data_IF_852300721800
#
_entry.id   IF_852300721800
#
_cell.length_a   1.000
_cell.length_b   1.000
_cell.length_c   1.000
_cell.angle_alpha   90.00
_cell.angle_beta   90.00
_cell.angle_gamma   90.00
#
_symmetry.space_group_name_H-M   'P 1'
#
loop_
_entity.id
_entity.type
_entity.pdbx_description
1 polymer ?
#
# COMPACT_ATOMS: atom_id res chain seq x y z
N UNK A 1 4.40 6.69 9.18
CA UNK A 1 3.51 6.11 10.20
C UNK A 1 4.28 5.53 11.23
N UNK A 2 3.90 5.74 12.82
CA UNK A 2 4.42 4.91 13.71
C UNK A 2 3.85 4.05 13.94
N UNK A 3 2.17 4.28 14.13
CA UNK A 3 1.53 3.31 14.89
C UNK A 3 0.27 3.21 13.57
N UNK A 4 -0.78 1.85 13.37
CA UNK A 4 -1.74 1.57 12.94
C UNK A 4 -2.83 0.75 13.68
N UNK A 5 -4.00 0.86 13.80
CA UNK A 5 -5.03 0.05 14.77
C UNK A 5 -6.07 -0.13 13.68
N UNK A 6 -6.85 -1.10 13.35
CA UNK A 6 -7.67 -1.95 12.61
C UNK A 6 -8.41 -2.97 13.46
N UNK A 7 -10.19 -2.30 13.55
CA UNK A 7 -11.27 -3.59 13.74
C UNK A 7 -12.01 -3.30 12.72
N UNK A 8 -12.13 -5.10 12.88
CA UNK A 8 -13.60 -5.66 11.83
C UNK A 8 -13.51 -5.40 10.26
N UNK A 9 -12.17 -4.99 9.96
CA UNK A 9 -11.95 -5.04 8.43
C UNK A 9 -11.40 -6.47 7.74
N UNK A 10 -11.62 -6.71 7.08
CA UNK A 10 -11.42 -8.22 6.08
C UNK A 10 -11.45 -9.54 6.73
N UNK A 11 -10.19 -9.74 7.25
CA UNK A 11 -9.59 -11.35 7.76
C UNK A 11 -9.06 -10.70 9.33
N UNK A 12 -9.26 -9.44 9.59
CA UNK A 12 -8.87 -9.11 10.69
C UNK A 12 -10.33 -8.25 11.13
N UNK A 13 -10.06 -8.95 12.18
CA UNK A 13 -11.53 -9.06 13.82
C UNK A 13 -10.53 -7.74 14.58
N UNK A 14 -9.31 -7.74 14.95
CA UNK A 14 -8.61 -6.88 15.38
C UNK A 14 -7.24 -7.05 15.84
N UNK A 15 -6.22 -5.78 15.12
CA UNK A 15 -4.94 -5.96 15.18
C UNK A 15 -4.62 -4.35 15.86
N UNK A 16 -3.22 -4.48 16.16
CA UNK A 16 -2.68 -3.44 16.77
C UNK A 16 -1.02 -3.38 15.69
N UNK A 17 0.01 -2.54 15.46
CA UNK A 17 1.04 -1.92 14.68
C UNK A 17 1.23 -1.17 15.44
N UNK A 18 2.66 -1.25 16.77
CA UNK A 18 3.42 0.20 17.21
C UNK A 18 4.54 -0.16 16.87
N UNK A 19 5.39 1.27 17.00
CA UNK A 19 6.88 1.27 16.92
C UNK A 19 7.48 0.88 15.06
N UNK A 20 6.12 1.38 14.25
CA UNK A 20 6.90 0.91 12.62
C UNK A 20 7.50 1.96 12.77
N UNK A 21 8.44 1.03 11.86
CA UNK A 21 10.76 1.81 12.06
C UNK A 21 9.85 2.18 9.74
N UNK A 22 11.23 2.40 9.08
CA UNK A 22 11.62 3.13 7.67
C UNK A 22 11.12 1.76 6.78
N UNK A 23 11.35 0.58 7.40
CA UNK A 23 11.42 -0.59 6.75
C UNK A 23 10.57 -1.95 7.46
N UNK A 24 9.51 -2.35 7.38
CA UNK A 24 9.07 -2.98 8.24
C UNK A 24 8.35 -4.49 7.51
N UNK A 25 8.86 -5.83 8.08
CA UNK A 25 8.65 -6.63 7.26
C UNK A 25 7.27 -7.22 7.83
N UNK A 26 6.21 -7.70 7.95
CA UNK A 26 4.94 -8.74 8.02
C UNK A 26 5.42 -10.31 7.65
N UNK A 27 5.77 -11.04 8.66
CA UNK A 27 5.46 -12.21 8.60
C UNK A 27 4.94 -13.12 9.27
N UNK A 28 4.15 -14.33 9.15
CA UNK A 28 3.40 -15.11 9.74
C UNK A 28 2.64 -16.08 8.63
N UNK A 29 1.98 -17.23 9.40
CA UNK A 29 1.32 -18.35 8.36
C UNK A 29 0.69 -17.49 7.35
N UNK A 30 0.45 -19.03 6.57
CA UNK A 30 -0.56 -18.09 5.46
C UNK A 30 -1.87 -18.44 6.40
N UNK A 31 -2.91 -16.84 6.19
CA UNK A 31 -4.30 -16.85 6.52
C UNK A 31 -3.97 -16.37 8.06
N UNK A 32 -3.04 -15.20 8.46
CA UNK A 32 -2.34 -14.66 9.46
C UNK A 32 -3.09 -13.49 9.34
N UNK A 33 -3.56 -12.93 8.20
CA UNK A 33 -4.03 -11.23 7.78
C UNK A 33 -3.21 -10.40 7.21
N UNK A 34 -1.84 -10.55 6.67
CA UNK A 34 -0.73 -9.65 6.29
C UNK A 34 -1.25 -9.00 5.13
N UNK A 35 -1.86 -8.95 4.25
CA UNK A 35 -2.25 -8.92 3.14
C UNK A 35 -3.81 -8.01 3.55
N UNK A 36 -4.18 -8.06 4.62
CA UNK A 36 -5.51 -7.66 5.26
C UNK A 36 -4.74 -6.10 6.10
N UNK A 37 -3.77 -6.49 5.99
CA UNK A 37 -2.92 -5.67 6.99
C UNK A 37 -2.64 -4.28 5.81
N UNK A 38 -1.60 -4.61 4.87
CA UNK A 38 -1.53 -3.75 4.02
C UNK A 38 -3.04 -3.34 3.17
N UNK A 39 -3.74 -3.69 3.07
CA UNK A 39 -5.24 -3.25 2.54
C UNK A 39 -5.39 -2.26 3.39
N UNK A 40 -5.44 -2.57 4.84
CA UNK A 40 -5.61 -1.56 6.08
C UNK A 40 -5.30 0.03 5.87
N UNK A 41 -3.79 -0.45 5.68
CA UNK A 41 -3.41 0.60 5.72
C UNK A 41 -2.77 1.44 4.68
N UNK A 42 -3.28 0.61 3.54
CA UNK A 42 -3.43 1.53 2.47
C UNK A 42 -4.73 2.49 2.12
N UNK A 43 -5.96 1.79 2.91
CA UNK A 43 -6.94 2.66 3.34
C UNK A 43 -6.93 3.93 4.12
N UNK A 44 -5.91 3.94 4.69
CA UNK A 44 -6.07 4.61 6.07
C UNK A 44 -5.24 6.10 5.24
N UNK A 45 -4.37 5.55 4.52
CA UNK A 45 -3.40 6.49 4.16
C UNK A 45 -4.29 7.55 2.79
N UNK A 46 -4.92 6.55 2.50
CA UNK A 46 -5.61 7.19 1.08
C UNK A 46 -7.29 7.55 1.14
N UNK A 47 -7.57 7.25 2.18
CA UNK A 47 -9.40 7.38 2.44
C UNK A 47 -10.23 8.77 1.86
N UNK A 48 -8.96 9.74 1.41
CA UNK A 48 -9.88 10.83 0.54
C UNK A 48 -9.92 10.50 -0.40
N UNK A 49 -9.01 9.50 -1.51
CA UNK A 49 -9.05 9.02 -2.53
C UNK A 49 -10.20 8.31 -2.98
N UNK A 50 -11.22 8.86 -3.65
CA UNK A 50 -12.57 7.30 -3.56
C UNK A 50 -11.95 5.94 -4.36
N UNK A 51 -11.08 6.22 -5.42
CA UNK A 51 -10.35 5.01 -5.97
C UNK A 51 -10.18 3.96 -4.92
N UNK A 52 -9.39 3.95 -3.72
CA UNK A 52 -9.07 2.72 -3.17
C UNK A 52 -9.76 1.99 -2.61
N UNK A 53 -11.21 1.62 -2.97
CA UNK A 53 -11.74 0.82 -3.28
C UNK A 53 -11.59 -0.24 -4.13
N UNK A 54 -11.35 0.81 -5.60
CA UNK A 54 -11.18 0.02 -6.96
C UNK A 54 -9.93 -0.69 -6.66
N UNK A 55 -8.53 -0.02 -6.24
CA UNK A 55 -6.85 -0.98 -5.76
C UNK A 55 -7.29 -1.72 -5.16
N UNK A 56 -8.04 -1.93 -3.67
CA UNK A 56 -7.96 -2.81 -3.47
C UNK A 56 -8.62 -4.16 -3.51
N UNK A 57 -10.02 -3.70 -4.47
CA UNK A 57 -10.78 -4.73 -5.39
C UNK A 57 -9.71 -5.06 -6.36
N UNK A 58 -9.35 -4.47 -6.79
CA UNK A 58 -8.70 -5.09 -8.53
C UNK A 58 -7.85 -6.34 -7.84
N UNK A 59 -6.89 -6.06 -6.87
CA UNK A 59 -6.27 -6.99 -6.43
C UNK A 59 -6.45 -7.98 -6.09
N UNK A 60 -7.97 -8.29 -6.08
CA UNK A 60 -8.53 -9.47 -5.11
C UNK A 60 -9.54 -10.49 -6.50
N UNK A 61 -9.02 -9.84 -7.94
CA UNK A 61 -10.32 -9.81 -8.81
C UNK A 61 -11.51 -10.05 -8.31
N UNK A 62 -11.69 -8.73 -7.51
CA UNK A 62 -13.88 -8.73 -6.68
C UNK A 62 -14.63 -8.07 -8.16
N UNK A 63 -13.65 -7.78 -9.11
CA UNK A 63 -14.40 -6.61 -9.79
C UNK A 63 -16.01 -7.10 -10.82
N UNK A 64 -16.83 -8.22 -10.27
CA UNK A 64 -17.31 -9.13 -11.08
C UNK A 64 -18.77 -8.33 -10.50
N UNK A 65 -18.96 -8.42 -8.99
CA UNK A 65 -19.95 -7.64 -8.28
C UNK A 65 -19.47 -6.54 -7.74
N UNK A 66 -19.53 -5.32 -8.49
CA UNK A 66 -19.14 -3.85 -8.03
C UNK A 66 -19.59 -3.39 -7.12
N UNK A 67 -20.76 -3.65 -6.12
CA UNK A 67 -21.69 -2.87 -5.60
C UNK A 67 -21.66 -3.29 -4.07
N UNK A 68 -21.10 -4.75 -3.76
CA UNK A 68 -20.99 -5.08 -2.98
C UNK A 68 -19.55 -5.17 -1.69
N UNK A 69 -20.22 -4.29 -0.71
CA UNK A 69 -19.01 -3.97 0.26
C UNK A 69 -18.67 -4.69 1.31
N UNK A 70 -19.55 -5.53 1.48
CA UNK A 70 -19.65 -6.37 2.72
C UNK A 70 -18.54 -7.60 2.71
N UNK A 71 -17.82 -7.70 1.67
CA UNK A 71 -16.06 -8.22 1.65
C UNK A 71 -15.23 -7.56 2.05
N UNK A 72 -15.37 -6.10 2.66
CA UNK A 72 -14.92 -5.49 3.27
C UNK A 72 -14.75 -5.82 4.53
N UNK A 73 -15.59 -5.67 5.64
CA UNK A 73 -16.36 -5.96 6.89
C UNK A 73 -15.96 -7.61 6.91
N UNK A 74 -14.56 -7.99 8.52
CA UNK A 74 -14.83 -9.19 9.14
C UNK A 74 -16.11 -10.10 9.35
N UNK A 75 -15.66 -11.34 8.78
CA UNK A 75 -16.82 -12.13 8.91
C UNK A 75 -18.01 -11.83 8.04
N UNK A 76 -17.74 -10.95 7.12
CA UNK A 76 -19.51 -10.27 6.53
C UNK A 76 -20.29 -9.29 7.75
N UNK A 77 -19.60 -8.39 8.37
CA UNK A 77 -20.62 -8.50 9.57
C UNK A 77 -20.44 -6.79 9.38
N UNK A 78 -22.20 -6.68 9.05
CA UNK A 78 -22.21 -5.16 8.19
C UNK A 78 -22.59 -4.61 10.00
N UNK A 79 -23.31 -5.33 11.05
CA UNK A 79 -23.69 -4.30 12.27
C UNK A 79 -22.40 -3.85 12.46
N UNK A 80 -21.27 -4.08 12.87
CA UNK A 80 -19.96 -3.30 13.44
C UNK A 80 -19.40 -2.49 12.14
N UNK A 81 -19.30 -1.21 12.95
CA UNK A 81 -18.43 -0.38 11.73
C UNK A 81 -16.79 -0.57 11.57
N UNK A 82 -16.26 -0.39 10.54
CA UNK A 82 -14.85 -0.84 10.45
C UNK A 82 -14.03 0.21 11.13
N UNK A 83 -12.84 0.49 12.19
CA UNK A 83 -12.27 1.12 12.48
C UNK A 83 -11.01 1.17 12.07
N UNK A 84 -10.30 1.99 11.63
CA UNK A 84 -9.02 2.15 11.41
C UNK A 84 -8.41 3.57 11.82
N UNK A 85 -7.26 3.36 12.52
CA UNK A 85 -6.16 4.41 13.39
C UNK A 85 -4.92 4.57 12.87
N UNK A 86 -4.42 5.70 12.56
CA UNK A 86 -2.95 5.61 12.28
C UNK A 86 -2.05 6.92 12.57
N UNK A 87 -0.81 6.93 13.42
CA UNK A 87 -0.12 8.24 13.87
C UNK A 87 0.64 7.91 13.09
N UNK A 88 1.10 9.34 12.36
CA UNK A 88 1.92 9.72 11.22
C UNK A 88 3.12 10.83 12.24
N UNK A 89 4.29 9.93 11.56
CA UNK A 89 5.32 11.69 12.43
C UNK A 89 5.79 11.73 11.10
N UNK A 90 5.72 12.62 10.86
CA UNK A 90 6.95 13.03 9.11
C UNK A 90 6.97 14.63 9.56
N UNK A 91 8.02 14.76 9.04
CA UNK A 91 8.71 16.01 7.68
C UNK A 91 8.20 15.89 6.86
N UNK A 92 7.08 16.37 6.04
CA UNK A 92 6.76 16.71 4.68
C UNK A 92 7.63 17.55 4.04
N UNK A 93 8.28 17.68 3.23
CA UNK A 93 9.46 18.37 2.44
C UNK A 93 8.25 19.63 2.63
N UNK A 94 9.03 20.91 3.41
CA UNK A 94 8.50 22.48 3.62
C UNK A 94 7.70 22.36 4.27
N UNK A 95 6.85 21.58 5.15
CA UNK A 95 6.16 22.08 6.49
C UNK A 95 6.46 20.83 7.47
N UNK A 96 6.89 20.77 8.14
CA UNK A 96 6.73 20.47 9.60
C UNK A 96 5.42 19.91 10.58
N UNK A 97 5.11 18.77 9.80
CA UNK A 97 3.53 18.45 10.01
C UNK A 97 3.97 17.90 11.65
N UNK A 98 2.59 18.50 12.52
CA UNK A 98 3.39 18.10 13.88
C UNK A 98 2.41 16.54 13.73
N UNK A 99 2.80 15.58 14.71
CA UNK A 99 2.48 14.56 14.88
C UNK A 99 0.51 14.69 15.08
N UNK A 100 -0.13 13.38 13.62
CA UNK A 100 -1.32 13.79 13.42
C UNK A 100 -1.67 12.49 13.81
N UNK A 101 -2.90 11.74 14.06
CA UNK A 101 -3.41 10.74 14.15
C UNK A 101 -4.50 11.09 13.48
N UNK A 102 -4.83 10.12 12.40
CA UNK A 102 -6.17 9.97 11.54
C UNK A 102 -6.78 8.88 12.07
N UNK A 103 -8.52 9.08 12.28
CA UNK A 103 -9.04 7.83 12.54
C UNK A 103 -10.35 7.93 11.05
N UNK A 104 -10.46 6.72 10.97
CA UNK A 104 -12.10 6.32 10.26
C UNK A 104 -12.39 5.65 10.05
N UNK A 105 -13.99 5.66 10.20
CA UNK A 105 -15.02 4.56 10.43
C UNK A 105 -15.21 4.11 9.52
N UNK A 106 -15.92 3.20 8.82
CA UNK A 106 -16.62 2.57 7.73
C UNK A 106 -18.10 2.17 8.11
N UNK A 107 -18.74 2.59 7.61
CA UNK A 107 -20.24 2.04 7.70
C UNK A 107 -20.90 1.81 6.34
N UNK A 108 -21.65 0.50 6.63
CA UNK A 108 -22.87 0.72 5.56
C UNK A 108 -24.06 1.65 5.23
N UNK A 109 -24.41 1.82 4.79
CA UNK A 109 -25.52 2.60 4.81
C UNK A 109 -26.72 2.13 4.00
N UNK A 110 -27.89 2.32 4.08
CA UNK A 110 -29.14 1.90 3.58
C UNK A 110 -29.79 3.33 3.22
N UNK A 111 -29.94 2.94 1.52
CA UNK A 111 -30.34 4.24 0.82
C UNK A 111 -31.78 4.88 1.22
N UNK A 112 -32.80 4.26 2.04
CA UNK A 112 -33.65 5.10 2.11
C UNK A 112 -34.15 5.76 3.66
N UNK A 113 -32.70 5.74 4.59
CA UNK A 113 -32.62 5.88 5.87
C UNK A 113 -32.04 7.23 6.01
N UNK A 114 -31.21 8.00 5.26
CA UNK A 114 -30.30 8.72 5.34
C UNK A 114 -30.15 9.93 4.23
N UNK A 115 -31.23 10.19 3.56
CA UNK A 115 -30.66 11.47 2.45
C UNK A 115 -31.74 12.41 2.92
N UNK A 116 -30.74 13.65 2.76
CA UNK A 116 -31.13 15.00 3.05
C UNK A 116 -32.14 15.03 1.95
N UNK A 117 -33.33 16.10 1.78
CA UNK A 117 -34.29 16.37 0.73
C UNK A 117 -33.71 16.73 -0.62
N UNK A 118 -32.37 17.43 -0.44
CA UNK A 118 -31.28 17.67 -2.02
C UNK A 118 -30.87 17.25 -2.39
N UNK A 119 -30.39 15.60 -2.41
CA UNK A 119 -30.16 14.85 -2.92
C UNK A 119 -30.60 14.31 -4.27
N UNK A 120 -32.09 14.25 -3.84
CA UNK A 120 -32.97 13.37 -4.41
C UNK A 120 -33.02 14.02 -6.21
N UNK A 121 -32.49 14.83 -6.12
CA UNK A 121 -32.54 15.35 -7.93
C UNK A 121 -31.81 14.40 -9.06
N UNK A 122 -30.92 13.53 -8.13
CA UNK A 122 -29.90 13.02 -9.29
C UNK A 122 -30.35 11.27 -9.56
N UNK A 123 -31.34 10.65 -8.75
CA UNK A 123 -31.89 9.59 -8.46
C UNK A 123 -32.64 9.19 -9.59
N UNK A 124 -33.13 9.73 -10.72
CA UNK A 124 -33.84 8.92 -11.98
C UNK A 124 -33.15 8.56 -12.96
N UNK A 125 -32.45 7.32 -12.89
CA UNK A 125 -32.56 6.46 -14.13
C UNK A 125 -32.95 4.82 -13.59
N UNK A 126 -34.37 4.45 -14.55
CA UNK A 126 -34.75 3.02 -14.26
C UNK A 126 -34.31 1.91 -14.89
N UNK A 127 -33.29 1.34 -15.30
CA UNK A 127 -33.12 0.26 -16.14
C UNK A 127 -31.57 -0.62 -15.74
N UNK A 128 -31.05 -1.00 -13.98
CA UNK A 128 -30.19 -2.06 -13.50
C UNK A 128 -30.62 -2.71 -12.76
N UNK A 129 -30.30 -4.48 -13.05
CA UNK A 129 -30.81 -5.06 -12.31
C UNK A 129 -30.59 -4.58 -11.13
N UNK A 130 -31.07 -4.28 -9.93
CA UNK A 130 -30.32 -4.45 -8.39
C UNK A 130 -30.31 -5.61 -7.85
N UNK A 131 -29.56 -6.31 -7.04
CA UNK A 131 -29.62 -6.78 -6.00
C UNK A 131 -29.89 -6.22 -4.66
N UNK A 132 -31.26 -6.61 -4.52
CA UNK A 132 -32.10 -5.99 -3.40
C UNK A 132 -31.50 -5.80 -2.06
N UNK A 133 -30.40 -6.64 -1.86
CA UNK A 133 -29.19 -6.56 -0.60
C UNK A 133 -28.20 -5.93 -0.45
N UNK A 134 -27.80 -5.29 -1.51
CA UNK A 134 -26.20 -5.04 -2.08
C UNK A 134 -26.16 -3.58 -1.09
N UNK A 135 -25.54 -3.08 0.19
CA UNK A 135 -25.54 -1.69 0.43
C UNK A 135 -24.90 -0.87 -0.85
N UNK A 136 -25.85 0.14 -1.10
CA UNK A 136 -25.78 1.16 -2.01
C UNK A 136 -24.54 2.33 -1.68
N UNK A 137 -24.12 2.50 -0.54
CA UNK A 137 -23.03 3.47 -0.34
C UNK A 137 -22.07 2.94 1.18
N UNK A 138 -20.93 3.61 1.18
CA UNK A 138 -19.98 2.98 1.95
C UNK A 138 -19.78 4.47 2.84
N UNK A 139 -20.75 4.77 3.96
CA UNK A 139 -20.23 5.89 4.71
C UNK A 139 -18.68 5.81 5.49
N UNK A 140 -18.12 6.97 5.50
CA UNK A 140 -16.70 7.06 5.83
C UNK A 140 -16.62 8.63 6.71
N UNK A 141 -16.73 8.05 8.02
CA UNK A 141 -16.10 9.36 9.06
C UNK A 141 -14.56 9.24 9.38
N UNK A 142 -14.55 10.32 9.23
CA UNK A 142 -13.13 10.44 9.38
C UNK A 142 -12.86 11.77 10.88
N UNK A 143 -11.73 11.46 11.61
CA UNK A 143 -11.28 12.48 12.57
C UNK A 143 -10.06 12.72 12.58
N UNK A 144 -10.08 13.85 12.68
CA UNK A 144 -7.95 14.07 12.59
C UNK A 144 -7.94 15.12 13.74
N UNK A 145 -7.11 15.20 14.42
CA UNK A 145 -6.65 16.31 15.58
C UNK A 145 -6.99 17.89 14.89
N UNK A 146 -6.90 18.23 14.20
CA UNK A 146 -6.99 19.59 13.40
C UNK A 146 -8.48 19.95 13.44
N UNK A 147 -9.44 18.83 13.46
CA UNK A 147 -10.71 19.44 13.68
C UNK A 147 -11.89 18.60 14.70
N UNK A 148 -12.55 19.07 15.01
CA UNK A 148 -13.19 18.84 16.94
C UNK A 148 -14.15 18.13 16.38
N UNK A 149 -14.61 18.58 14.93
CA UNK A 149 -16.12 17.79 14.68
C UNK A 149 -15.73 16.53 13.67
N UNK A 150 -15.91 15.42 13.56
CA UNK A 150 -15.80 14.32 12.68
C UNK A 150 -16.38 14.78 11.20
N UNK A 151 -15.85 14.32 10.24
CA UNK A 151 -16.16 15.27 8.88
C UNK A 151 -17.01 13.47 8.30
N UNK A 152 -17.71 13.55 7.77
CA UNK A 152 -18.83 12.49 7.01
C UNK A 152 -18.76 12.78 5.70
N UNK A 153 -18.63 11.51 4.61
CA UNK A 153 -18.48 11.23 3.42
C UNK A 153 -19.51 10.57 3.05
N UNK A 154 -19.95 10.01 1.91
CA UNK A 154 -20.37 8.73 1.42
C UNK A 154 -19.57 8.38 0.28
N UNK A 155 -19.11 7.38 -0.07
CA UNK A 155 -18.70 6.86 -1.22
C UNK A 155 -19.59 6.32 -1.84
N UNK A 156 -19.75 6.58 -2.91
CA UNK A 156 -20.94 5.77 -4.15
C UNK A 156 -20.32 5.48 -5.75
N UNK A 157 -21.00 4.63 -5.98
CA UNK A 157 -20.43 4.13 -7.44
C UNK A 157 -20.98 4.73 -8.62
N UNK A 158 -20.35 5.90 -9.46
CA UNK A 158 -21.38 6.26 -10.67
C UNK A 158 -21.76 5.33 -11.28
N UNK A 159 -23.01 5.57 -11.72
CA UNK A 159 -23.99 4.86 -12.86
C UNK A 159 -23.41 5.26 -14.05
N UNK A 160 -22.65 6.18 -14.71
CA UNK A 160 -21.96 6.10 -15.92
C UNK A 160 -20.17 6.34 -15.91
N UNK A 161 -19.59 6.16 -15.43
CA UNK A 161 -18.40 6.00 -15.32
C UNK A 161 -18.06 5.12 -14.18
N UNK A 162 -17.00 3.95 -14.77
CA UNK A 162 -16.32 3.01 -13.40
C UNK A 162 -15.84 3.79 -12.33
N UNK A 163 -16.01 4.40 -11.86
CA UNK A 163 -15.16 5.34 -10.53
C UNK A 163 -16.27 5.59 -9.85
N UNK A 164 -15.41 5.78 -8.71
CA UNK A 164 -16.47 6.23 -7.20
C UNK A 164 -16.49 7.21 -7.00
N UNK A 165 -17.33 8.36 -6.32
CA UNK A 165 -17.72 9.16 -5.98
C UNK A 165 -17.77 9.60 -4.35
N UNK A 166 -16.85 10.83 -3.81
CA UNK A 166 -16.59 10.86 -2.58
C UNK A 166 -17.65 12.59 -2.52
N UNK A 167 -19.26 11.92 -1.67
CA UNK A 167 -20.00 12.89 -1.37
C UNK A 167 -19.94 13.33 -0.07
N UNK A 168 -19.27 14.85 0.35
CA UNK A 168 -19.52 15.19 1.50
C UNK A 168 -21.08 15.66 2.13
N UNK A 169 -21.27 14.92 3.43
CA UNK A 169 -22.59 15.16 4.14
C UNK A 169 -22.85 16.40 4.24
N UNK A 170 -22.09 17.47 4.91
CA UNK A 170 -22.79 18.73 5.29
C UNK A 170 -21.01 19.75 4.28
N UNK A 171 -21.90 20.82 4.88
CA UNK A 171 -20.76 22.12 4.35
C UNK A 171 -19.27 22.27 4.95
N UNK A 172 -19.52 21.54 6.23
CA UNK A 172 -17.98 21.43 6.88
C UNK A 172 -17.02 20.21 5.79
N UNK A 173 -17.47 19.08 5.94
CA UNK A 173 -17.59 18.02 5.19
C UNK A 173 -16.70 18.58 3.62
N UNK A 174 -17.79 19.13 3.30
CA UNK A 174 -17.51 19.86 1.87
C UNK A 174 -16.56 21.31 1.25
N UNK A 175 -16.37 21.53 2.80
CA UNK A 175 -14.78 22.80 3.15
C UNK A 175 -13.92 21.85 3.12
N UNK A 176 -13.62 20.71 4.00
CA UNK A 176 -12.77 20.20 4.10
C UNK A 176 -12.19 19.28 3.16
N UNK A 177 -12.93 19.10 1.95
CA UNK A 177 -12.53 18.39 0.61
C UNK A 177 -12.44 19.49 -0.29
N UNK A 178 -12.12 20.62 -0.13
CA UNK A 178 -12.18 21.38 -0.77
C UNK A 178 -10.89 22.48 -0.72
N UNK A 179 -10.78 22.32 0.54
CA UNK A 179 -9.44 23.47 1.29
C UNK A 179 -8.45 22.68 2.44
N UNK A 180 -9.06 21.70 2.82
CA UNK A 180 -8.31 20.60 3.52
C UNK A 180 -6.78 20.56 3.55
N UNK A 181 -6.07 20.72 4.95
CA UNK A 181 -4.57 20.18 4.62
C UNK A 181 -4.02 19.30 3.19
N UNK A 182 -2.77 19.92 3.21
CA UNK A 182 -2.13 19.94 2.16
C UNK A 182 -1.65 18.24 2.02
N UNK A 183 -1.44 17.62 3.28
CA UNK A 183 -1.22 16.64 4.10
C UNK A 183 -2.68 15.35 3.55
N UNK A 184 -3.51 15.90 3.61
CA UNK A 184 -5.14 15.37 2.96
C UNK A 184 -5.63 15.82 2.27
N UNK A 185 -4.77 16.57 1.00
CA UNK A 185 -5.55 17.28 0.16
C UNK A 185 -4.63 17.10 -1.23
N UNK A 186 -3.04 16.63 -1.43
CA UNK A 186 -2.30 16.32 -2.16
C UNK A 186 -2.82 15.33 -3.26
N UNK A 187 -2.53 15.91 -4.41
CA UNK A 187 -2.85 15.07 -5.86
C UNK A 187 -2.07 13.58 -5.70
N UNK A 188 -1.13 13.09 -4.89
CA UNK A 188 -0.60 12.10 -4.77
C UNK A 188 -1.48 11.25 -3.64
N UNK A 189 -1.04 10.08 -4.44
CA UNK A 189 -1.94 8.95 -3.12
C UNK A 189 -0.34 8.84 -2.40
N UNK A 190 -1.17 8.99 -0.98
CA UNK A 190 0.34 8.90 0.35
C UNK A 190 0.82 7.33 0.35
N UNK A 191 -0.13 6.61 0.28
CA UNK A 191 0.39 5.22 -0.02
C UNK A 191 -0.26 4.35 -1.59
N UNK A 192 0.98 3.25 -1.91
CA UNK A 192 1.19 2.92 -3.04
C UNK A 192 1.48 1.38 -2.25
N UNK A 193 -0.02 0.33 -2.85
CA UNK A 193 -0.37 -0.85 -2.72
C UNK A 193 0.63 -1.34 -4.39
N UNK A 194 1.55 -2.96 -4.18
CA UNK A 194 2.16 -3.32 -5.22
C UNK A 194 1.98 -5.09 -4.43
N UNK A 195 1.07 -5.66 -5.23
CA UNK A 195 0.34 -7.36 -5.18
C UNK A 195 1.30 -8.02 -5.90
N UNK A 196 1.33 -9.38 -6.05
CA UNK A 196 2.18 -10.24 -7.45
C UNK A 196 1.01 -10.23 -8.64
N UNK A 197 0.32 -9.47 -8.58
CA UNK A 197 -0.57 -9.16 -9.59
C UNK A 197 -0.70 -7.94 -10.20
N UNK A 198 -0.09 -6.75 -9.46
CA UNK A 198 0.51 -5.58 -9.38
C UNK A 198 0.65 -5.51 -11.47
N UNK A 199 0.17 -5.22 -12.20
CA UNK A 199 0.61 -5.18 -13.93
C UNK A 199 1.03 -3.67 -13.72
N UNK A 200 2.23 -4.19 -15.23
CA UNK A 200 3.17 -3.50 -15.41
C UNK A 200 2.84 -1.92 -16.10
N UNK A 201 1.58 -1.62 -16.19
CA UNK A 201 0.90 -0.80 -16.58
C UNK A 201 1.44 0.62 -15.69
N UNK A 202 1.11 0.50 -14.37
CA UNK A 202 1.81 1.89 -14.14
C UNK A 202 3.05 2.03 -13.81
N UNK A 203 4.02 1.10 -14.11
CA UNK A 203 5.54 1.06 -14.41
C UNK A 203 5.74 1.92 -15.14
N UNK A 204 5.20 2.11 -16.28
CA UNK A 204 5.71 3.02 -17.14
C UNK A 204 5.21 4.57 -17.20
N UNK A 205 4.55 4.72 -16.29
CA UNK A 205 3.89 6.37 -15.92
C UNK A 205 5.14 6.59 -15.05
N UNK A 206 5.46 6.10 -13.93
CA UNK A 206 6.71 5.91 -13.06
C UNK A 206 7.93 6.29 -13.35
N UNK A 207 8.63 5.35 -14.82
CA UNK A 207 9.49 5.60 -15.34
C UNK A 207 9.38 6.61 -15.92
N UNK A 208 8.55 7.12 -16.85
CA UNK A 208 8.15 8.50 -17.01
C UNK A 208 8.84 9.85 -16.84
N UNK A 209 8.02 9.07 -15.16
CA UNK A 209 8.19 10.08 -14.38
C UNK A 209 9.63 10.60 -13.89
N UNK A 210 10.81 9.37 -13.70
CA UNK A 210 11.47 9.40 -13.06
C UNK A 210 12.56 9.73 -14.65
N UNK A 211 12.68 9.25 -15.45
CA UNK A 211 12.90 9.64 -16.75
C UNK A 211 12.86 11.33 -17.09
N UNK A 212 11.63 11.67 -16.86
CA UNK A 212 11.68 13.37 -16.81
C UNK A 212 12.22 14.09 -16.19
N UNK A 213 12.70 13.91 -14.42
CA UNK A 213 13.31 14.54 -13.35
C UNK A 213 14.95 14.36 -13.21
N UNK A 214 15.20 13.14 -14.41
CA UNK A 214 16.23 12.89 -14.64
C UNK A 214 17.08 11.29 -13.11
N UNK A 215 16.26 11.22 -12.89
CA UNK A 215 16.31 10.35 -11.20
C UNK A 215 16.02 9.01 -11.81
N UNK A 216 16.69 8.15 -12.98
CA UNK A 216 16.35 6.40 -13.82
C UNK A 216 17.69 6.24 -13.37
N UNK A 217 19.14 6.88 -12.97
CA UNK A 217 20.50 6.60 -12.71
C UNK A 217 20.39 5.46 -11.79
N UNK A 218 19.68 5.51 -10.53
CA UNK A 218 19.82 4.93 -9.43
C UNK A 218 19.53 3.61 -9.97
N UNK A 219 17.88 3.82 -10.07
CA UNK A 219 17.28 2.95 -10.69
C UNK A 219 18.14 1.48 -11.45
N UNK A 220 18.91 2.21 -12.73
CA UNK A 220 19.94 1.55 -13.52
C UNK A 220 20.87 0.57 -12.76
N UNK A 221 21.23 1.54 -11.56
CA UNK A 221 22.78 0.65 -10.94
C UNK A 221 22.07 -0.63 -10.15
N UNK A 222 20.94 -0.17 -9.51
CA UNK A 222 20.08 -1.44 -8.82
C UNK A 222 20.13 -2.51 -9.69
N UNK A 223 19.64 -2.04 -11.27
CA UNK A 223 19.43 -3.37 -12.11
C UNK A 223 20.92 -3.77 -12.57
N UNK A 224 21.53 -3.57 -13.01
CA UNK A 224 22.75 -3.38 -13.33
C UNK A 224 23.94 -4.16 -11.72
N UNK A 225 23.51 -4.49 -10.99
CA UNK A 225 23.69 -5.43 -10.09
C UNK A 225 23.25 -6.90 -10.28
N UNK A 226 22.19 -7.04 -10.59
CA UNK A 226 21.47 -8.24 -11.26
C UNK A 226 21.55 -8.62 -12.53
N UNK A 227 21.94 -7.61 -13.47
CA UNK A 227 22.53 -8.30 -14.98
C UNK A 227 23.31 -6.61 -15.65
N UNK A 228 24.73 -6.84 -15.48
CA UNK A 228 25.70 -6.23 -15.94
C UNK A 228 25.60 -5.56 -17.02
N UNK A 229 24.71 -6.26 -18.16
CA UNK A 229 24.19 -5.64 -19.93
C UNK A 229 23.47 -4.90 -19.69
N UNK A 230 22.54 -4.15 -18.53
CA UNK A 230 21.61 -3.64 -18.59
C UNK A 230 22.40 -2.06 -18.87
N UNK A 231 22.13 -1.39 -20.06
CA UNK A 231 23.02 -0.21 -20.31
C UNK A 231 21.71 0.90 -19.92
N UNK A 232 20.69 0.78 -20.67
CA UNK A 232 19.32 2.51 -20.20
C UNK A 232 18.20 0.97 -20.50
N UNK A 233 16.84 2.01 -19.96
CA UNK A 233 15.48 2.17 -19.98
C UNK A 233 15.31 2.50 -20.75
N UNK A 234 14.50 1.96 -22.08
CA UNK A 234 13.47 2.74 -22.75
C UNK A 234 11.96 2.28 -23.14
N UNK A 235 11.50 3.74 -23.16
CA UNK A 235 9.95 3.93 -23.36
C UNK A 235 9.23 4.01 -24.68
N UNK A 236 8.62 3.35 -25.05
CA UNK A 236 8.07 3.43 -26.66
C UNK A 236 6.29 3.96 -26.02
N UNK A 237 6.17 5.19 -27.34
CA UNK A 237 5.00 5.58 -27.40
C UNK A 237 3.70 5.33 -27.01
N UNK A 238 3.98 3.53 -27.35
CA UNK A 238 2.62 2.63 -26.66
C UNK A 238 2.60 2.14 -25.28
N UNK A 239 3.41 2.63 -24.06
CA UNK A 239 3.55 2.41 -23.21
C UNK A 239 4.36 1.07 -23.04
N UNK A 240 5.12 0.37 -24.00
CA UNK A 240 5.78 -0.88 -23.75
C UNK A 240 7.42 -0.59 -22.76
N UNK A 241 8.05 -0.76 -22.23
CA UNK A 241 9.02 -0.76 -21.36
C UNK A 241 9.96 -1.71 -22.14
N UNK A 242 11.44 -1.39 -22.70
CA UNK A 242 12.33 -2.07 -23.35
C UNK A 242 13.77 -1.57 -22.47
N UNK A 243 14.70 -2.74 -22.17
CA UNK A 243 15.58 -3.08 -22.17
C UNK A 243 17.08 -2.79 -23.06
N UNK A 244 17.63 -1.85 -22.76
CA UNK A 244 19.23 -1.65 -24.03
C UNK A 244 20.56 -2.76 -23.38
N UNK A 245 20.72 -3.76 -23.55
CA UNK A 245 21.61 -5.01 -22.98
C UNK A 245 23.06 -4.53 -23.75
N UNK A 246 23.17 -3.40 -24.43
CA UNK A 246 24.16 -3.12 -25.49
C UNK A 246 24.63 -4.05 -26.68
N UNK A 247 25.53 -4.02 -27.19
CA UNK A 247 26.21 -4.37 -28.54
C UNK A 247 25.71 -5.62 -29.04
N UNK A 248 25.36 -6.72 -27.87
CA UNK A 248 25.58 -7.94 -28.13
C UNK A 248 23.76 -8.35 -28.62
N UNK A 249 23.18 -7.18 -28.82
CA UNK A 249 21.57 -7.57 -28.94
C UNK A 249 21.48 -6.29 -29.90
N UNK A 250 21.16 -7.09 -31.28
CA UNK A 250 21.04 -5.87 -32.49
C UNK A 250 19.42 -5.06 -31.69
N UNK A 251 18.94 -4.95 -31.04
CA UNK A 251 17.58 -4.59 -31.24
C UNK A 251 16.99 -4.57 -29.19
N UNK A 252 16.51 -3.44 -29.21
CA UNK A 252 15.95 -3.65 -27.50
C UNK A 252 15.17 -4.31 -27.24
N UNK A 253 15.23 -5.19 -25.71
CA UNK A 253 14.28 -6.45 -25.55
C UNK A 253 13.56 -5.72 -24.52
N UNK A 254 11.87 -6.55 -24.68
CA UNK A 254 10.99 -6.24 -24.28
C UNK A 254 11.03 -6.47 -22.74
N UNK A 255 10.66 -5.66 -21.59
CA UNK A 255 11.25 -6.29 -20.23
C UNK A 255 10.07 -7.30 -19.97
N UNK A 256 9.02 -8.02 -20.56
CA UNK A 256 8.41 -9.05 -20.41
C UNK A 256 8.95 -10.15 -21.24
N UNK A 257 10.21 -10.08 -21.40
CA UNK A 257 11.09 -11.34 -21.85
C UNK A 257 12.31 -11.15 -21.09
N UNK A 258 12.32 -10.35 -20.10
CA UNK A 258 13.59 -10.76 -19.12
C UNK A 258 12.88 -11.62 -18.11
N UNK A 259 13.65 -11.89 -16.85
CA UNK A 259 13.34 -12.69 -16.09
C UNK A 259 12.01 -12.00 -14.90
N UNK A 260 11.33 -12.61 -14.26
CA UNK A 260 10.38 -12.05 -13.60
C UNK A 260 11.09 -11.37 -12.41
N UNK A 261 12.55 -11.63 -11.88
CA UNK A 261 13.01 -10.73 -10.98
C UNK A 261 13.67 -9.82 -11.41
N UNK A 262 13.98 -9.21 -12.38
CA UNK A 262 13.97 -7.88 -13.20
C UNK A 262 12.91 -7.37 -12.99
N UNK A 263 12.12 -7.52 -13.61
CA UNK A 263 11.23 -7.13 -13.29
C UNK A 263 10.23 -6.53 -12.33
N UNK A 264 10.39 -7.69 -11.31
CA UNK A 264 9.68 -7.39 -9.83
C UNK A 264 10.71 -5.96 -8.85
N UNK A 265 12.10 -5.97 -9.14
CA UNK A 265 12.62 -5.42 -9.02
C UNK A 265 12.74 -4.02 -8.99
N UNK A 266 12.38 -3.67 -10.34
CA UNK A 266 12.07 -2.79 -11.36
C UNK A 266 10.71 -2.01 -10.73
N UNK A 267 9.98 -3.12 -10.78
CA UNK A 267 8.37 -2.54 -10.01
C UNK A 267 8.78 -1.69 -8.80
N UNK A 268 9.37 -2.30 -7.62
CA UNK A 268 9.53 -1.96 -6.29
C UNK A 268 10.35 -0.80 -6.25
N UNK A 269 11.73 -0.63 -7.22
CA UNK A 269 12.52 0.64 -6.98
C UNK A 269 12.12 1.61 -7.56
N UNK A 270 10.88 1.42 -9.07
CA UNK A 270 10.42 2.76 -9.20
C UNK A 270 9.32 2.91 -8.40
N UNK A 271 8.32 2.24 -7.69
CA UNK A 271 7.03 2.58 -6.84
C UNK A 271 8.02 3.25 -5.65
N UNK A 272 8.82 2.90 -5.04
CA UNK A 272 9.55 3.63 -3.79
C UNK A 272 10.20 5.13 -4.71
N UNK A 273 10.87 5.08 -5.99
CA UNK A 273 11.63 6.40 -6.00
C UNK A 273 10.10 7.38 -6.75
N UNK A 274 9.26 6.74 -6.86
CA UNK A 274 7.83 8.20 -7.75
C UNK A 274 7.08 8.36 -6.61
N UNK A 275 7.36 7.33 -5.67
CA UNK A 275 6.58 7.97 -4.22
C UNK A 275 7.30 8.51 -2.92
N UNK A 276 8.29 9.66 -3.21
CA UNK A 276 8.86 10.46 -2.38
C UNK A 276 7.99 11.28 -1.18
N UNK A 277 8.43 10.76 0.00
CA UNK A 277 7.64 11.13 1.14
C UNK A 277 6.79 9.87 1.96
N UNK A 278 6.26 9.35 0.57
CA UNK A 278 5.25 8.49 1.66
C UNK A 278 5.25 7.00 1.58
N UNK A 279 4.25 5.98 1.58
CA UNK A 279 4.63 4.65 2.19
C UNK A 279 3.99 4.05 0.63
N UNK A 280 5.07 3.06 0.60
CA UNK A 280 5.38 1.72 -0.26
C UNK A 280 4.43 0.29 0.55
N UNK A 281 3.40 -0.10 0.13
CA UNK A 281 3.25 -1.57 0.87
C UNK A 281 3.11 -2.45 -0.47
N UNK A 282 4.55 -3.65 -0.17
CA UNK A 282 4.59 -4.29 -0.86
C UNK A 282 3.87 -5.88 -0.42
N UNK A 283 3.13 -6.75 -1.00
CA UNK A 283 2.05 -7.50 -0.88
C UNK A 283 3.53 -8.92 -1.78
N UNK A 284 4.12 -9.88 -0.57
CA UNK A 284 4.93 -10.78 -1.16
C UNK A 284 6.01 -10.41 -2.16
N UNK A 285 7.28 -9.54 -0.75
CA UNK A 285 7.76 -8.79 -2.02
C UNK A 285 9.04 -10.27 -2.62
N UNK A 286 9.36 -10.98 -2.08
CA UNK A 286 10.12 -12.18 -2.57
C UNK A 286 9.59 -12.71 -3.43
N UNK A 287 8.15 -12.82 -4.22
CA UNK A 287 7.81 -13.71 -5.14
C UNK A 287 8.05 -13.72 -6.16
N UNK A 288 8.52 -14.43 -7.44
CA UNK A 288 9.20 -14.39 -8.46
C UNK A 288 11.12 -14.13 -8.05
N UNK A 289 11.50 -14.17 -7.15
CA UNK A 289 13.00 -13.59 -7.08
C UNK A 289 13.35 -14.50 -6.89
N UNK A 290 14.52 -15.49 -7.74
CA UNK A 290 15.56 -16.52 -7.11
C UNK A 290 15.94 -15.89 -5.94
N UNK A 291 16.62 -16.69 -5.13
CA UNK A 291 16.84 -16.24 -3.69
C UNK A 291 18.85 -15.43 -4.05
N UNK A 292 18.89 -15.64 -5.43
CA UNK A 292 20.18 -14.89 -5.59
C UNK A 292 20.39 -13.42 -5.54
N UNK A 293 18.94 -13.01 -5.86
CA UNK A 293 18.24 -11.81 -6.22
C UNK A 293 18.20 -10.77 -4.99
N UNK A 294 17.80 -11.66 -4.14
CA UNK A 294 17.26 -11.31 -2.72
C UNK A 294 18.28 -10.54 -1.88
N UNK A 295 19.42 -10.07 -1.91
CA UNK A 295 20.21 -9.56 -1.33
C UNK A 295 20.06 -8.21 -2.21
N UNK A 296 20.58 -8.21 -3.20
CA UNK A 296 20.42 -6.87 -4.73
C UNK A 296 18.94 -5.91 -4.09
N UNK A 297 17.60 -6.87 -3.84
CA UNK A 297 16.88 -6.48 -3.44
C UNK A 297 16.65 -5.28 -2.23
N UNK A 298 17.15 -6.22 -1.22
CA UNK A 298 17.66 -5.87 0.09
C UNK A 298 17.98 -4.14 -0.24
N UNK A 299 19.29 -4.35 -0.25
CA UNK A 299 20.26 -3.15 -0.91
C UNK A 299 19.67 -2.34 -1.48
N UNK A 300 18.94 -2.42 -2.53
CA UNK A 300 18.11 -1.23 -3.04
C UNK A 300 16.72 -0.73 -2.56
N UNK A 301 16.87 -1.31 -1.62
CA UNK A 301 14.86 -1.19 -0.79
C UNK A 301 15.62 -0.25 0.39
N UNK A 302 17.04 -0.63 1.04
CA UNK A 302 16.98 -0.03 2.27
C UNK A 302 17.81 1.33 1.73
N UNK A 303 17.99 1.29 0.33
CA UNK A 303 19.11 2.96 -0.01
C UNK A 303 17.89 3.32 -0.75
N UNK A 304 16.98 3.01 -1.00
CA UNK A 304 15.97 3.81 -1.81
C UNK A 304 14.89 4.42 -0.85
N UNK A 305 15.04 3.35 -0.10
CA UNK A 305 13.91 4.23 1.32
C UNK A 305 14.04 5.17 2.21
N UNK A 306 15.51 4.99 2.52
CA UNK A 306 16.65 6.24 2.65
C UNK A 306 16.59 7.86 1.75
N UNK A 307 16.96 7.38 0.69
CA UNK A 307 16.97 8.94 -0.45
C UNK A 307 15.76 9.09 -0.72
N UNK A 308 14.71 8.47 -0.79
CA UNK A 308 13.33 9.15 -1.33
C UNK A 308 12.52 9.61 -0.13
N UNK A 309 13.46 8.92 1.14
CA UNK A 309 12.07 9.54 2.64
C UNK A 309 11.05 8.67 2.25
N UNK A 310 10.92 7.06 1.93
CA UNK A 310 9.83 6.77 1.74
C UNK A 310 10.11 5.50 2.91
N UNK A 311 8.59 5.08 3.57
CA UNK A 311 8.05 4.22 4.51
C UNK A 311 7.93 2.76 3.97
N UNK A 312 8.12 1.65 3.80
CA UNK A 312 8.13 0.50 3.23
C UNK A 312 7.42 -0.13 4.33
N UNK A 313 6.60 -1.25 3.82
CA UNK A 313 5.86 -2.30 4.66
C UNK A 313 5.51 -3.33 3.46
N UNK A 314 6.38 -4.52 4.09
CA UNK A 314 6.33 -5.47 3.07
C UNK A 314 5.72 -6.55 4.00
N UNK A 315 5.09 -7.68 3.20
CA UNK A 315 4.86 -8.71 3.79
C UNK A 315 5.51 -10.08 3.07
N UNK A 316 6.36 -10.51 3.59
CA UNK A 316 6.89 -12.37 2.79
C UNK A 316 6.43 -13.80 4.08
N UNK A 317 6.59 -14.80 2.86
CA UNK A 317 6.39 -16.12 3.87
C UNK A 317 7.82 -16.63 3.86
N UNK A 318 9.03 -16.00 3.19
CA UNK A 318 10.07 -16.65 3.18
C UNK A 318 11.30 -16.42 4.20
N UNK A 319 11.79 -17.76 4.99
CA UNK A 319 12.66 -17.44 6.02
C UNK A 319 14.06 -17.20 5.25
N UNK A 320 14.17 -17.03 4.18
CA UNK A 320 15.21 -16.50 3.14
C UNK A 320 15.61 -15.34 2.73
N UNK A 321 14.03 -14.66 2.80
CA UNK A 321 14.27 -13.18 2.90
C UNK A 321 14.84 -12.88 3.65
N UNK A 322 14.06 -12.96 5.12
CA UNK A 322 14.15 -12.36 6.37
C UNK A 322 16.25 -12.61 6.52
N UNK A 323 16.79 -14.25 6.30
CA UNK A 323 17.87 -13.83 6.28
C UNK A 323 18.86 -13.28 5.55
N UNK A 324 17.95 -13.10 4.04
CA UNK A 324 18.97 -12.45 2.96
C UNK A 324 18.96 -10.55 3.62
N UNK A 325 18.00 -10.45 4.53
CA UNK A 325 17.83 -8.68 4.90
C UNK A 325 18.99 -8.84 6.55
N UNK A 326 18.87 -9.71 7.09
CA UNK A 326 19.92 -10.07 8.12
C UNK A 326 21.44 -9.69 8.08
N UNK A 327 21.79 -10.57 6.85
CA UNK A 327 23.18 -10.13 6.40
C UNK A 327 23.49 -9.02 5.30
N UNK A 328 22.31 -8.52 5.20
CA UNK A 328 22.47 -7.18 4.14
C UNK A 328 23.30 -6.51 5.37
N UNK A 329 22.26 -6.29 6.47
CA UNK A 329 22.03 -5.30 7.16
C UNK A 329 23.67 -5.81 8.26
N UNK A 330 24.33 -6.84 8.22
CA UNK A 330 25.54 -7.22 9.04
C UNK A 330 26.95 -6.63 7.91
N UNK A 331 26.24 -6.01 6.90
CA UNK A 331 27.54 -5.41 6.28
C UNK A 331 27.78 -4.54 6.52
N UNK A 332 29.15 -4.12 7.16
CA UNK A 332 29.59 -2.42 7.58
C UNK A 332 29.19 -1.09 6.89
N UNK A 333 28.70 -1.37 5.36
CA UNK A 333 28.37 -0.20 4.80
C UNK A 333 26.93 0.23 5.23
N UNK A 334 25.89 -0.94 5.63
CA UNK A 334 24.60 -0.97 5.80
C UNK A 334 24.68 -0.70 7.65
N UNK A 335 25.22 -1.10 8.33
CA UNK A 335 24.73 -0.65 9.57
C UNK A 335 24.03 0.11 10.30
N UNK A 336 23.90 1.65 9.75
CA UNK A 336 23.51 2.19 9.73
C UNK A 336 21.86 2.22 9.58
N UNK A 337 21.29 1.19 8.74
CA UNK A 337 20.22 0.50 8.52
C UNK A 337 19.20 -0.28 10.07
N UNK A 338 20.37 -0.52 10.52
CA UNK A 338 19.79 -1.16 11.56
C UNK A 338 18.55 -0.67 12.20
N UNK A 339 18.31 0.11 12.99
CA UNK A 339 17.52 1.12 13.59
C UNK A 339 16.60 1.17 12.96
N UNK A 340 16.31 1.52 11.39
CA UNK A 340 15.54 1.44 10.44
C UNK A 340 14.88 0.61 10.26
N UNK A 341 14.84 -0.54 10.42
CA UNK A 341 14.45 -1.85 10.29
C UNK A 341 13.55 -2.59 11.34
N UNK A 342 12.61 -3.09 10.97
CA UNK A 342 11.89 -4.09 12.02
C UNK A 342 11.05 -4.91 11.39
N UNK A 343 10.63 -6.51 11.71
CA UNK A 343 10.18 -7.43 11.56
C UNK A 343 8.52 -7.68 12.59
N UNK A 344 7.75 -7.58 12.08
CA UNK A 344 6.19 -8.28 12.80
C UNK A 344 5.54 -9.63 12.68
N UNK A 345 6.22 -10.64 13.64
CA UNK A 345 5.25 -11.61 13.50
C UNK A 345 3.44 -11.80 13.42
N UNK A 346 2.74 -11.79 12.78
CA UNK A 346 1.55 -11.79 12.48
C UNK A 346 1.00 -13.23 13.27
N UNK A 347 0.12 -13.30 14.47
CA UNK A 347 -0.22 -14.81 15.04
C UNK A 347 -1.75 -14.70 15.35
N UNK A 348 -2.64 -15.78 14.93
CA UNK A 348 -3.75 -15.05 14.82
C UNK A 348 -4.13 -16.21 16.31
N UNK A 349 -4.97 -15.79 17.22
CA UNK A 349 -5.37 -15.99 18.68
C UNK A 349 -6.76 -16.93 18.21
N UNK A 350 -6.81 -17.39 19.25
CA UNK A 350 -8.49 -18.74 19.28
C UNK A 350 -9.02 -17.80 19.73
N UNK A 351 -9.43 -16.47 19.84
CA UNK A 351 -10.52 -15.47 19.66
C UNK A 351 -10.82 -14.76 18.18
N UNK A 352 -9.57 -15.19 17.43
CA UNK A 352 -9.69 -15.04 16.09
C UNK A 352 -9.10 -13.31 16.14
N UNK A 353 -8.65 -12.74 17.35
CA UNK A 353 -7.92 -11.32 17.18
C UNK A 353 -6.15 -11.68 16.71
N UNK A 354 -5.45 -10.96 15.87
CA UNK A 354 -4.19 -11.22 15.35
C UNK A 354 -3.29 -9.90 16.30
N UNK A 355 -2.81 -10.94 16.81
CA UNK A 355 -1.39 -10.32 17.91
C UNK A 355 -0.24 -10.15 16.72
N UNK A 356 0.52 -8.87 17.13
CA UNK A 356 1.72 -8.48 16.86
C UNK A 356 2.97 -8.81 17.26
N UNK A 357 4.01 -9.71 17.05
CA UNK A 357 5.09 -9.28 17.71
C UNK A 357 5.99 -8.62 17.16
N UNK A 358 6.77 -7.49 17.52
CA UNK A 358 7.74 -6.66 16.75
C UNK A 358 9.25 -7.32 17.24
N UNK A 359 10.03 -7.66 16.02
CA UNK A 359 11.73 -7.50 16.33
C UNK A 359 11.84 -6.61 15.99
N UNK A 360 13.03 -5.91 16.40
CA UNK A 360 14.28 -5.10 16.21
C UNK A 360 15.29 -6.46 15.32
N UNK A 361 15.87 -4.99 14.74
CA UNK A 361 17.30 -6.12 14.31
C UNK A 361 17.81 -7.05 15.05
N UNK A 362 18.94 -6.80 16.29
CA UNK A 362 19.04 -8.13 17.21
C UNK A 362 18.48 -9.18 17.46
N UNK A 363 17.16 -8.79 17.61
CA UNK A 363 15.65 -10.30 18.11
C UNK A 363 15.60 -11.24 16.57
N UNK A 364 15.66 -10.45 15.44
CA UNK A 364 15.68 -10.81 14.61
C UNK A 364 16.59 -11.90 13.77
N UNK A 365 18.01 -10.91 14.02
CA UNK A 365 19.38 -12.15 13.68
C UNK A 365 19.25 -13.41 14.63
N UNK A 366 19.73 -13.04 16.02
CA UNK A 366 19.43 -13.78 17.16
C UNK A 366 18.45 -15.45 16.85
N UNK A 367 17.62 -14.84 16.26
CA UNK A 367 16.15 -15.72 15.92
C UNK A 367 17.04 -16.78 14.11
N UNK A 368 17.03 -16.28 13.27
CA UNK A 368 17.37 -16.76 12.45
C UNK A 368 18.87 -17.16 13.13
N UNK A 369 20.11 -16.94 13.64
CA UNK A 369 20.85 -17.46 13.64
C UNK A 369 20.51 -18.84 14.73
N UNK A 370 19.92 -18.76 15.42
CA UNK A 370 19.79 -20.18 15.94
C UNK A 370 18.34 -20.79 15.58
N UNK A 371 18.08 -20.48 14.52
CA UNK A 371 16.86 -21.24 13.82
C UNK A 371 15.68 -21.00 14.55
N UNK A 372 15.13 -20.03 15.21
CA UNK A 372 14.34 -19.48 16.43
C UNK A 372 13.20 -19.29 14.82
N UNK A 373 11.98 -20.07 14.80
CA UNK A 373 10.75 -20.01 13.74
C UNK A 373 10.01 -18.72 13.61
N UNK A 374 10.66 -17.63 13.44
CA UNK A 374 9.84 -15.83 13.25
C UNK A 374 8.53 -15.77 12.54
N UNK A 375 7.95 -16.97 11.69
CA UNK A 375 6.77 -16.48 10.87
C UNK A 375 5.78 -18.07 11.40
N UNK A 376 5.88 -18.33 12.95
CA UNK A 376 4.52 -19.11 13.29
C UNK A 376 4.25 -18.13 14.87
#
# INVERSE_FOLDING_TARGET
>A
MESFEVDNFRSLKHLKLEKLARVNLLVGKNNSGKTSVLEGLFVIANIRNPYWVQNIESTRNLSADRSDFRHLFYGFDTSKSIALSGTYCGEIIEAQVPIATLSAALSLVDRHTLLPRELVYYERQPNTPKNPHAPDSLLVILQTPEVDIPIGFELRRSFKQEYMELYPRDNKSRAYLEQGPAFIAGPRNLAKLLTTRSNLYWLNDELEGLKVNKEENQLLEVLRSLDKRIQRIELSPSGQIYLDLGQDFRTLLPLNLMGEGIQRLLSIISAIASNAGGIVLIDELDNGLHYSALRVLWKGILHAALEYNVQIIATTHSAEALRHLTWVLDEEENAGYRDDVAAYTLIRAEDDTVRSYRHDYEQLEYAIEHGIEVRN
#
